data_IF_785299295605
#
_entry.id   IF_785299295605
#
_cell.length_a   1.000
_cell.length_b   1.000
_cell.length_c   1.000
_cell.angle_alpha   90.00
_cell.angle_beta   90.00
_cell.angle_gamma   90.00
#
_symmetry.space_group_name_H-M   'P 1'
#
loop_
_entity.id
_entity.type
_entity.pdbx_description
1 polymer ?
#
# COMPACT_ATOMS: atom_id res chain seq x y z
N UNK A 1 45.19 17.96 -23.11
CA UNK A 1 44.58 16.51 -23.27
C UNK A 1 43.01 16.63 -22.62
N UNK A 2 42.83 17.22 -21.35
CA UNK A 2 41.88 17.84 -20.71
C UNK A 2 40.75 18.88 -21.22
N UNK A 3 41.04 19.93 -21.99
CA UNK A 3 40.21 20.16 -22.46
C UNK A 3 39.69 20.21 -23.51
N UNK A 4 39.69 18.98 -24.28
CA UNK A 4 39.21 18.64 -25.63
C UNK A 4 38.32 17.55 -24.91
N UNK A 5 38.48 16.77 -23.88
CA UNK A 5 37.33 16.08 -23.62
C UNK A 5 36.34 17.09 -22.61
N UNK A 6 36.63 18.40 -22.40
CA UNK A 6 35.19 19.17 -21.52
C UNK A 6 34.41 19.68 -22.88
N UNK A 7 35.21 20.49 -23.54
CA UNK A 7 34.22 20.53 -25.20
C UNK A 7 34.06 19.65 -25.91
N UNK A 8 33.70 18.71 -25.89
CA UNK A 8 32.96 17.13 -26.42
C UNK A 8 32.03 16.56 -25.44
N UNK A 9 32.19 17.11 -23.94
CA UNK A 9 30.82 16.92 -23.58
C UNK A 9 30.22 18.34 -23.44
N UNK A 10 29.98 19.48 -23.43
CA UNK A 10 29.47 20.15 -23.91
C UNK A 10 28.17 20.14 -24.92
N UNK A 11 29.04 19.42 -25.80
CA UNK A 11 27.93 19.87 -27.47
C UNK A 11 27.19 18.46 -27.27
N UNK A 12 27.61 17.71 -26.47
CA UNK A 12 26.99 16.45 -26.20
C UNK A 12 25.64 16.58 -25.25
N UNK A 13 26.01 16.98 -24.41
CA UNK A 13 24.62 18.24 -23.51
C UNK A 13 23.62 19.20 -23.94
N UNK A 14 24.12 19.82 -24.91
CA UNK A 14 23.36 21.10 -25.80
C UNK A 14 22.77 20.12 -26.61
N UNK A 15 23.05 18.79 -27.51
CA UNK A 15 22.19 18.17 -28.42
C UNK A 15 21.63 17.20 -28.01
N UNK A 16 21.73 16.54 -26.59
CA UNK A 16 20.74 16.47 -25.32
C UNK A 16 19.71 17.32 -25.30
N UNK A 17 19.75 18.28 -24.45
CA UNK A 17 18.96 18.60 -24.26
C UNK A 17 18.06 19.47 -25.64
N UNK A 18 18.72 19.75 -27.20
CA UNK A 18 17.68 20.00 -28.14
C UNK A 18 16.42 18.55 -28.38
N UNK A 19 17.27 17.09 -28.36
CA UNK A 19 16.53 15.73 -28.81
C UNK A 19 15.83 15.82 -27.83
N UNK A 20 15.35 16.01 -26.51
CA UNK A 20 14.78 16.29 -24.98
C UNK A 20 13.43 17.06 -25.19
N UNK A 21 14.14 18.68 -26.18
CA UNK A 21 13.00 19.36 -25.96
C UNK A 21 12.35 19.10 -27.20
N UNK A 22 12.81 18.67 -28.32
CA UNK A 22 12.21 18.24 -29.58
C UNK A 22 11.39 16.91 -29.14
N UNK A 23 11.27 16.04 -28.61
CA UNK A 23 10.51 15.19 -28.07
C UNK A 23 9.30 15.35 -27.14
N UNK A 24 9.35 16.61 -26.33
CA UNK A 24 8.40 17.03 -25.74
C UNK A 24 7.14 18.30 -26.62
N UNK A 25 8.24 19.12 -26.83
CA UNK A 25 7.85 20.14 -27.58
C UNK A 25 6.88 19.79 -29.08
N UNK A 26 7.64 18.76 -29.62
CA UNK A 26 6.61 18.22 -31.17
C UNK A 26 5.57 17.64 -31.04
N UNK A 27 4.51 18.10 -31.99
CA UNK A 27 3.23 17.24 -31.91
C UNK A 27 3.10 16.56 -33.42
N UNK A 28 4.45 16.27 -34.12
CA UNK A 28 4.82 15.06 -35.52
C UNK A 28 5.13 13.48 -34.53
N UNK A 29 3.99 13.04 -35.10
CA UNK A 29 4.15 11.47 -34.57
C UNK A 29 5.13 11.30 -35.51
N UNK A 30 5.38 11.18 -36.81
CA UNK A 30 6.84 11.05 -37.80
C UNK A 30 8.01 11.26 -37.23
N UNK A 31 8.32 12.24 -36.86
CA UNK A 31 9.67 12.90 -35.97
C UNK A 31 10.08 12.19 -34.61
N UNK A 32 8.96 12.15 -34.03
CA UNK A 32 8.57 11.48 -32.35
C UNK A 32 9.10 10.01 -32.78
N UNK A 33 8.56 9.27 -33.50
CA UNK A 33 8.96 7.66 -34.20
C UNK A 33 10.35 7.84 -34.16
N UNK A 34 10.85 8.84 -35.04
CA UNK A 34 12.61 8.75 -35.77
C UNK A 34 13.19 9.12 -34.86
N UNK A 35 12.94 9.63 -33.61
CA UNK A 35 13.87 10.03 -32.52
C UNK A 35 13.34 8.89 -31.87
N UNK A 36 12.85 8.23 -31.33
CA UNK A 36 12.34 7.30 -30.38
C UNK A 36 13.18 6.07 -30.80
N UNK A 37 13.50 6.26 -32.26
CA UNK A 37 14.41 4.68 -32.40
C UNK A 37 15.69 4.84 -32.97
N UNK A 38 16.32 6.37 -32.92
CA UNK A 38 17.36 6.56 -32.73
C UNK A 38 18.40 6.34 -31.36
N UNK A 39 19.84 5.21 -31.45
CA UNK A 39 19.93 4.97 -30.43
C UNK A 39 20.43 5.78 -29.61
N UNK A 40 21.38 6.64 -29.85
CA UNK A 40 21.85 8.18 -29.14
C UNK A 40 20.30 8.87 -28.48
N UNK A 41 19.45 9.35 -29.09
CA UNK A 41 18.20 9.82 -28.34
C UNK A 41 17.83 8.46 -27.10
N UNK A 42 17.69 7.06 -27.23
CA UNK A 42 17.23 6.22 -26.13
C UNK A 42 17.71 5.89 -25.53
N UNK A 43 19.44 6.02 -25.84
CA UNK A 43 20.49 5.83 -24.44
C UNK A 43 20.21 7.08 -23.23
N UNK A 44 20.15 8.76 -24.28
CA UNK A 44 19.35 9.61 -23.26
C UNK A 44 18.27 9.37 -22.58
N UNK A 45 17.37 9.19 -22.94
CA UNK A 45 15.82 8.79 -22.37
C UNK A 45 16.32 7.96 -21.41
N UNK A 46 16.71 7.25 -21.32
CA UNK A 46 17.28 5.72 -20.49
C UNK A 46 17.90 6.92 -19.38
N UNK A 47 19.26 7.10 -19.69
CA UNK A 47 20.20 8.04 -18.52
C UNK A 47 19.03 8.72 -18.10
N UNK A 48 18.75 10.01 -18.56
CA UNK A 48 17.57 10.90 -17.99
C UNK A 48 17.11 10.33 -16.95
N UNK A 49 16.21 9.42 -17.32
CA UNK A 49 15.17 8.47 -16.70
C UNK A 49 15.74 7.92 -15.10
N UNK A 50 16.86 7.10 -15.58
CA UNK A 50 18.16 6.96 -14.31
C UNK A 50 18.31 7.93 -12.84
N UNK A 51 18.67 9.34 -13.77
CA UNK A 51 18.64 10.15 -13.01
C UNK A 51 17.38 10.45 -11.99
N UNK A 52 16.49 10.33 -12.65
CA UNK A 52 15.66 10.85 -12.18
C UNK A 52 15.19 9.55 -11.16
N UNK A 53 15.22 8.84 -11.42
CA UNK A 53 14.87 7.34 -10.45
C UNK A 53 16.10 7.64 -9.31
N UNK A 54 17.23 7.82 -9.32
CA UNK A 54 18.30 8.65 -8.11
C UNK A 54 18.06 9.76 -7.59
N UNK A 55 16.92 10.63 -8.01
CA UNK A 55 16.84 11.98 -7.35
C UNK A 55 15.72 11.34 -6.29
N UNK A 56 14.81 11.03 -6.99
CA UNK A 56 13.53 10.63 -6.52
C UNK A 56 13.89 9.38 -5.84
N UNK A 57 14.79 8.61 -5.47
CA UNK A 57 15.20 7.61 -4.00
C UNK A 57 15.81 8.53 -3.22
N UNK A 58 17.13 9.22 -3.73
CA UNK A 58 17.58 10.52 -3.08
C UNK A 58 16.75 11.06 -1.66
N UNK A 59 15.50 12.13 -2.31
CA UNK A 59 14.52 12.63 -2.02
C UNK A 59 14.06 11.78 -1.18
N UNK A 60 13.54 10.62 -1.38
CA UNK A 60 12.64 9.48 -0.14
C UNK A 60 13.66 9.34 0.81
N UNK A 61 14.72 8.86 0.72
CA UNK A 61 15.74 8.63 1.45
C UNK A 61 16.14 10.11 2.50
N UNK A 62 15.71 11.07 2.34
CA UNK A 62 15.52 12.32 3.42
C UNK A 62 14.41 12.22 3.74
N UNK A 63 13.50 11.75 3.29
CA UNK A 63 11.79 12.10 3.80
C UNK A 63 12.01 11.06 4.55
N UNK A 64 12.64 9.65 4.88
CA UNK A 64 12.03 8.37 5.63
C UNK A 64 12.39 8.64 7.08
N UNK A 65 11.15 7.97 7.20
CA UNK A 65 11.27 7.95 9.07
C UNK A 65 11.92 7.64 9.74
N UNK A 66 13.07 7.76 10.79
CA UNK A 66 13.70 7.28 11.23
C UNK A 66 13.69 5.67 11.54
N UNK A 67 12.95 5.98 12.17
CA UNK A 67 12.09 4.34 12.70
C UNK A 67 10.73 3.80 12.29
N UNK A 68 10.62 2.72 11.90
CA UNK A 68 9.24 2.42 11.35
C UNK A 68 8.78 1.26 12.66
N UNK A 69 9.15 1.62 13.87
CA UNK A 69 8.81 0.58 15.16
C UNK A 69 7.24 1.19 15.46
N UNK A 70 6.69 2.06 14.91
CA UNK A 70 5.34 3.24 15.18
C UNK A 70 4.43 2.07 14.15
N UNK A 71 4.69 2.12 13.14
CA UNK A 71 3.80 1.34 12.38
C UNK A 71 3.74 -0.46 12.72
N UNK A 72 5.26 -0.95 12.94
CA UNK A 72 5.44 -2.09 13.40
C UNK A 72 4.27 -2.27 14.39
N UNK A 73 4.54 -1.83 15.53
CA UNK A 73 3.84 -1.70 16.77
C UNK A 73 2.85 -1.78 16.78
N UNK A 74 2.04 -0.66 15.83
CA UNK A 74 0.88 -0.81 15.70
C UNK A 74 0.04 -1.95 14.96
N UNK A 75 0.95 -2.37 13.93
CA UNK A 75 -0.14 -3.61 13.12
C UNK A 75 0.42 -4.93 14.43
N UNK A 76 1.39 -4.82 15.11
CA UNK A 76 1.38 -6.17 16.14
C UNK A 76 0.75 -6.04 16.88
N UNK A 77 0.27 -5.37 17.59
CA UNK A 77 -0.85 -5.19 19.10
C UNK A 77 -1.91 -4.94 18.82
N UNK A 78 -2.12 -3.97 17.27
CA UNK A 78 -3.87 -3.56 17.30
C UNK A 78 -3.81 -2.77 17.85
N UNK A 79 -3.17 -1.61 18.59
CA UNK A 79 -3.34 -0.75 19.49
C UNK A 79 -3.24 0.34 18.74
N UNK A 80 -3.92 0.99 19.22
CA UNK A 80 -4.09 2.57 18.66
C UNK A 80 -2.80 3.56 19.41
N UNK A 81 -1.95 3.56 17.96
CA UNK A 81 -0.65 4.05 18.62
C UNK A 81 -0.47 5.64 19.05
N UNK A 82 0.20 6.23 19.47
CA UNK A 82 0.48 7.19 20.20
C UNK A 82 0.70 8.65 18.75
N UNK A 83 -0.39 9.56 18.75
CA UNK A 83 -0.95 10.27 17.47
C UNK A 83 0.64 11.05 16.95
N UNK A 84 1.31 10.98 18.07
CA UNK A 84 2.83 12.16 17.77
C UNK A 84 3.61 11.88 16.94
N UNK A 85 3.59 10.72 16.80
CA UNK A 85 4.58 10.37 15.56
C UNK A 85 4.03 10.14 13.81
N UNK A 86 2.71 10.34 13.87
CA UNK A 86 2.09 10.60 12.55
C UNK A 86 2.41 10.93 11.18
N UNK A 87 2.89 12.11 11.33
CA UNK A 87 2.97 13.67 10.55
C UNK A 87 4.54 13.35 9.75
N UNK A 88 5.53 12.20 10.13
CA UNK A 88 6.47 12.01 9.09
C UNK A 88 5.93 11.10 8.44
N UNK A 89 5.60 9.79 8.72
CA UNK A 89 4.93 8.76 7.84
C UNK A 89 3.95 9.29 6.76
N UNK A 90 3.27 10.51 7.26
CA UNK A 90 1.98 10.83 6.20
C UNK A 90 2.70 11.90 5.53
N UNK A 91 4.42 12.39 5.37
CA UNK A 91 4.91 13.32 4.74
C UNK A 91 5.53 12.34 3.90
N UNK A 92 6.39 11.81 4.38
CA UNK A 92 6.62 10.42 3.68
C UNK A 92 5.88 9.43 2.55
N UNK A 93 4.27 9.06 2.85
CA UNK A 93 4.06 8.15 2.20
C UNK A 93 3.45 9.23 0.62
N UNK A 94 3.35 10.41 1.44
CA UNK A 94 2.81 11.04 0.21
C UNK A 94 3.62 11.73 -0.43
N UNK A 95 5.03 11.85 -0.38
CA UNK A 95 5.85 12.34 -0.93
C UNK A 95 6.48 11.21 -2.30
N UNK A 96 6.36 9.74 -1.61
CA UNK A 96 6.55 8.20 -2.33
C UNK A 96 5.33 8.11 -3.52
N UNK A 97 4.10 8.99 -3.00
CA UNK A 97 3.01 8.34 -3.91
C UNK A 97 3.44 9.63 -4.52
N UNK A 98 3.47 10.49 -4.71
CA UNK A 98 3.75 11.77 -5.66
C UNK A 98 4.53 10.92 -7.13
N UNK A 99 6.02 10.30 -6.67
CA UNK A 99 6.34 9.75 -7.68
C UNK A 99 6.26 8.32 -8.22
N UNK A 100 5.54 7.28 -7.28
CA UNK A 100 5.12 6.36 -7.58
C UNK A 100 3.29 6.02 -7.52
N UNK A 101 2.74 6.94 -8.06
CA UNK A 101 1.32 6.97 -7.98
C UNK A 101 0.45 5.61 -7.91
N UNK A 102 0.52 4.81 -8.97
CA UNK A 102 0.11 3.56 -8.89
C UNK A 102 0.57 2.15 -7.83
N UNK A 103 1.40 2.77 -6.98
CA UNK A 103 1.63 1.80 -6.17
C UNK A 103 0.59 1.44 -4.97
N UNK A 104 -0.29 0.40 -4.84
CA UNK A 104 -1.39 0.41 -3.91
C UNK A 104 -0.81 0.62 -2.77
N UNK A 105 0.01 -0.27 -1.90
CA UNK A 105 0.54 0.11 -0.40
C UNK A 105 1.32 1.66 -0.23
N UNK A 106 1.50 2.13 -0.88
CA UNK A 106 1.19 3.80 -1.01
C UNK A 106 0.67 4.46 -0.07
N UNK A 107 -0.60 3.70 -0.92
CA UNK A 107 -2.12 4.38 -0.76
C UNK A 107 -2.70 3.72 0.51
N UNK A 108 -2.34 2.67 0.72
CA UNK A 108 -2.74 1.70 2.03
C UNK A 108 -1.89 1.84 3.44
N UNK A 109 -0.84 2.70 2.72
CA UNK A 109 0.10 2.71 4.54
C UNK A 109 -0.72 4.73 4.82
N UNK A 110 -0.62 5.73 3.49
CA UNK A 110 -1.28 6.94 4.03
C UNK A 110 -2.62 6.56 4.45
N UNK A 111 -4.04 5.84 4.15
CA UNK A 111 -5.12 5.08 4.73
C UNK A 111 -4.91 5.18 5.82
N UNK A 112 -3.75 3.89 6.53
CA UNK A 112 -3.38 3.62 7.84
C UNK A 112 -3.00 4.73 8.53
N UNK A 113 -2.39 5.53 8.60
CA UNK A 113 -1.47 6.79 9.09
C UNK A 113 -3.13 7.23 9.01
N UNK A 114 -3.79 7.95 8.73
CA UNK A 114 -5.15 9.00 8.39
C UNK A 114 -6.17 7.99 9.50
N UNK A 115 -6.11 6.89 9.57
CA UNK A 115 -6.97 5.97 10.81
C UNK A 115 -6.61 6.53 12.20
N UNK A 116 -5.13 6.35 12.04
CA UNK A 116 -4.95 6.53 13.69
C UNK A 116 -4.65 7.88 13.67
N UNK A 117 -4.46 9.00 12.86
CA UNK A 117 -4.69 10.29 13.23
C UNK A 117 -5.92 10.65 13.46
N UNK A 118 -6.73 9.57 13.51
CA UNK A 118 -8.19 9.94 13.43
C UNK A 118 -8.88 10.37 12.40
N UNK A 119 -8.20 10.99 10.75
CA UNK A 119 -9.45 11.57 10.05
C UNK A 119 -9.49 10.37 8.95
N UNK A 120 -11.21 10.10 9.34
CA UNK A 120 -11.42 8.84 9.01
C UNK A 120 -11.88 8.90 7.19
N UNK A 121 -12.17 10.10 6.82
CA UNK A 121 -12.91 11.19 5.44
C UNK A 121 -11.39 10.68 4.50
N UNK A 122 -10.30 10.99 5.11
CA UNK A 122 -8.91 11.17 4.47
C UNK A 122 -8.28 9.05 4.16
N UNK A 123 -8.48 8.44 5.25
CA UNK A 123 -8.22 7.51 5.59
C UNK A 123 -9.45 6.38 4.06
N UNK A 124 -10.47 6.90 4.40
CA UNK A 124 -11.62 6.18 3.44
C UNK A 124 -10.91 6.39 2.21
N UNK A 125 -10.89 7.62 1.55
CA UNK A 125 -10.49 8.04 0.22
C UNK A 125 -8.93 7.37 -0.26
N UNK A 126 -8.33 7.06 0.69
CA UNK A 126 -6.88 6.66 0.52
C UNK A 126 -6.67 4.81 0.47
N UNK A 127 -7.58 4.31 1.09
CA UNK A 127 -8.26 2.54 1.17
C UNK A 127 -8.82 2.61 -0.26
N UNK A 128 -10.00 2.99 -0.73
CA UNK A 128 -10.51 3.53 -1.85
C UNK A 128 -9.55 3.17 -2.94
N UNK A 129 -8.73 4.29 -2.82
CA UNK A 129 -7.52 3.90 -4.03
C UNK A 129 -6.21 2.85 -4.22
N UNK A 130 -6.12 2.32 -2.46
CA UNK A 130 -5.62 1.22 -2.74
C UNK A 130 -6.63 -0.15 -3.40
N UNK A 131 -7.33 -0.42 -3.09
CA UNK A 131 -8.48 -1.02 -3.30
C UNK A 131 -9.01 -0.88 -4.73
N UNK A 132 -8.84 0.22 -5.44
CA UNK A 132 -8.16 0.28 -6.71
C UNK A 132 -7.13 -0.12 -7.57
N UNK A 133 -6.49 0.54 -6.84
CA UNK A 133 -5.38 -0.39 -7.73
C UNK A 133 -4.93 -1.80 -7.63
N UNK A 134 -4.79 -2.57 -6.29
CA UNK A 134 -4.95 -3.68 -5.99
C UNK A 134 -6.05 -4.50 -4.89
N UNK A 135 -7.06 -4.76 -5.77
CA UNK A 135 -8.32 -5.17 -5.99
C UNK A 135 -8.25 -6.83 -4.93
N UNK A 136 -7.21 -7.25 -5.23
CA UNK A 136 -7.33 -8.82 -4.88
C UNK A 136 -6.09 -8.71 -3.47
N UNK A 137 -6.09 -7.72 -3.05
CA UNK A 137 -4.93 -7.87 -1.33
C UNK A 137 -6.23 -7.81 -0.48
N UNK A 138 -5.73 -8.54 0.48
CA UNK A 138 -6.39 -8.53 1.22
C UNK A 138 -6.89 -7.58 3.15
N UNK A 139 -5.57 -6.98 2.70
CA UNK A 139 -5.44 -5.69 3.74
C UNK A 139 -6.17 -4.67 3.58
N UNK A 140 -6.18 -4.37 1.78
CA UNK A 140 -7.03 -3.43 1.41
C UNK A 140 -8.13 -3.34 1.56
N UNK A 141 -8.84 -4.32 1.05
CA UNK A 141 -10.48 -5.32 1.41
C UNK A 141 -10.73 -4.87 3.17
N UNK A 142 -10.17 -5.67 3.84
CA UNK A 142 -10.21 -5.29 5.37
C UNK A 142 -10.58 -4.24 5.49
N UNK A 143 -9.14 -3.40 5.73
CA UNK A 143 -9.37 -2.32 5.95
C UNK A 143 -10.72 -1.31 6.02
N UNK A 144 -10.51 -1.14 4.80
CA UNK A 144 -11.78 -0.69 3.60
C UNK A 144 -13.24 -0.81 4.50
N UNK A 145 -13.43 -2.25 4.28
CA UNK A 145 -14.42 -2.48 5.19
C UNK A 145 -14.68 -2.05 6.77
N UNK A 146 -13.57 -2.00 7.45
CA UNK A 146 -13.41 -1.57 8.68
C UNK A 146 -13.61 -0.62 8.91
N UNK A 147 -13.45 0.87 7.95
CA UNK A 147 -13.41 2.08 7.95
C UNK A 147 -15.10 2.13 7.47
N UNK A 148 -15.69 1.50 7.01
CA UNK A 148 -17.28 1.03 5.94
C UNK A 148 -18.10 1.02 7.68
N UNK A 149 -17.05 0.08 8.59
CA UNK A 149 -18.43 -0.30 9.81
C UNK A 149 -18.15 1.21 11.12
N UNK A 150 -17.08 2.03 10.89
CA UNK A 150 -16.75 3.18 11.54
C UNK A 150 -17.64 4.14 11.17
N UNK A 151 -18.17 4.06 9.72
CA UNK A 151 -19.12 5.51 9.03
C UNK A 151 -20.53 4.46 9.13
N UNK A 152 -20.69 3.78 9.93
CA UNK A 152 -22.32 3.42 10.13
C UNK A 152 -22.89 2.51 8.36
N UNK A 153 -22.20 1.84 7.74
CA UNK A 153 -22.57 1.38 6.23
C UNK A 153 -22.14 -0.29 6.01
N UNK A 154 -23.59 -1.37 7.12
CA UNK A 154 -22.54 -2.43 7.56
C UNK A 154 -23.15 -2.83 6.00
N UNK A 155 -23.86 -2.80 4.89
CA UNK A 155 -23.66 -3.15 3.94
C UNK A 155 -22.84 -3.35 2.61
N UNK A 156 -22.15 -2.30 2.90
CA UNK A 156 -20.57 -1.79 2.20
C UNK A 156 -19.25 -2.63 3.00
N UNK A 157 -19.44 -2.69 4.53
CA UNK A 157 -18.48 -3.21 5.02
C UNK A 157 -18.91 -5.14 5.08
N UNK A 158 -20.16 -5.59 4.54
CA UNK A 158 -20.21 -6.89 4.84
C UNK A 158 -19.40 -7.67 3.04
N UNK A 159 -19.83 -6.34 1.83
CA UNK A 159 -18.95 -6.06 0.48
C UNK A 159 -17.92 -6.74 0.55
N UNK A 160 -17.50 -5.62 1.52
CA UNK A 160 -15.39 -5.76 1.40
C UNK A 160 -14.93 -6.78 1.98
N UNK A 161 -15.83 -7.11 3.41
CA UNK A 161 -15.30 -8.47 4.15
C UNK A 161 -15.07 -9.40 3.30
N UNK A 162 -16.52 -9.73 2.29
CA UNK A 162 -16.47 -10.84 1.24
C UNK A 162 -15.14 -10.80 0.42
N UNK A 163 -15.12 -9.86 -0.42
CA UNK A 163 -14.17 -9.41 -0.97
C UNK A 163 -12.74 -9.76 -0.65
N UNK A 164 -12.33 -9.73 0.71
CA UNK A 164 -11.41 -9.67 1.54
C UNK A 164 -10.86 -11.17 1.86
N UNK A 165 -11.95 -12.23 2.33
CA UNK A 165 -11.99 -13.49 2.77
C UNK A 165 -12.25 -14.37 1.21
N UNK A 166 -12.57 -13.60 0.17
CA UNK A 166 -12.09 -14.59 -0.85
C UNK A 166 -11.15 -14.30 -1.53
N UNK A 167 -9.97 -13.46 -1.17
CA UNK A 167 -8.44 -13.47 -1.64
C UNK A 167 -8.03 -14.57 -1.05
N UNK A 168 -6.93 -15.51 -2.25
CA UNK A 168 -6.31 -16.27 -1.51
C UNK A 168 -5.04 -15.96 -0.22
N UNK A 169 -5.04 -16.54 0.84
CA UNK A 169 -3.81 -15.32 1.83
C UNK A 169 -2.70 -16.21 1.04
N UNK A 170 -2.38 -17.16 -0.02
CA UNK A 170 -0.95 -17.13 -0.29
C UNK A 170 -0.66 -15.78 -1.58
N UNK A 171 -1.60 -15.66 -2.02
CA UNK A 171 -1.65 -14.62 -2.67
C UNK A 171 -1.17 -12.96 -2.07
N UNK A 172 -1.94 -12.93 -1.12
CA UNK A 172 -1.77 -12.05 -0.15
C UNK A 172 -0.53 -12.10 0.65
N UNK A 173 0.27 -12.94 0.99
CA UNK A 173 1.64 -13.31 1.39
C UNK A 173 2.73 -12.83 0.79
N UNK A 174 2.28 -13.02 -0.53
CA UNK A 174 3.01 -12.70 -1.63
C UNK A 174 3.45 -11.75 -1.65
N UNK A 175 2.18 -10.74 -2.05
CA UNK A 175 1.95 -9.07 -2.34
C UNK A 175 3.08 -8.67 -0.88
N UNK A 176 2.54 -9.32 0.29
CA UNK A 176 3.34 -8.63 1.52
C UNK A 176 4.77 -8.58 2.09
N UNK A 177 5.19 -10.00 1.26
CA UNK A 177 6.64 -10.09 1.34
C UNK A 177 7.32 -9.61 -0.43
N UNK A 178 6.74 -9.46 -1.06
CA UNK A 178 7.37 -8.87 -2.57
C UNK A 178 7.31 -7.31 -1.84
N UNK A 179 6.88 -6.28 -1.56
CA UNK A 179 6.55 -5.10 -1.19
C UNK A 179 7.79 -4.03 -0.47
N UNK A 180 8.27 -3.72 -1.56
CA UNK A 180 9.69 -2.68 -0.45
C UNK A 180 8.88 -1.71 0.27
N UNK A 181 7.52 -1.13 0.40
CA UNK A 181 6.83 -0.49 1.24
C UNK A 181 6.92 -1.33 2.73
N UNK A 182 6.15 -2.39 2.15
CA UNK A 182 6.08 -2.78 3.68
C UNK A 182 7.43 -3.41 4.22
N UNK A 183 8.32 -3.80 3.49
CA UNK A 183 9.71 -4.25 3.89
C UNK A 183 10.16 -3.67 4.77
N UNK A 184 10.06 -2.42 4.78
CA UNK A 184 10.32 -1.24 5.58
C UNK A 184 10.09 -1.31 6.81
N UNK A 185 8.76 -1.60 7.64
CA UNK A 185 8.38 -2.29 8.26
C UNK A 185 8.41 -2.90 9.19
N UNK A 186 8.92 -4.60 8.16
CA UNK A 186 9.06 -5.58 9.27
C UNK A 186 10.68 -6.29 8.85
N UNK A 187 11.71 -5.54 8.51
CA UNK A 187 13.16 -5.75 7.81
C UNK A 187 13.64 -5.98 9.28
N UNK A 188 13.56 -5.10 10.38
CA UNK A 188 14.07 -5.14 11.50
C UNK A 188 13.12 -6.02 12.64
N UNK A 189 12.57 -6.58 12.37
CA UNK A 189 11.72 -7.89 12.89
C UNK A 189 12.28 -9.21 13.20
N UNK A 190 12.42 -9.58 14.71
CA UNK A 190 12.72 -11.01 14.45
C UNK A 190 11.67 -12.12 13.68
N UNK A 191 12.03 -12.90 12.55
CA UNK A 191 11.53 -13.40 11.73
C UNK A 191 10.40 -13.45 11.18
N UNK A 192 10.36 -11.95 10.71
CA UNK A 192 9.42 -11.34 9.41
C UNK A 192 8.27 -12.44 8.82
N UNK A 193 8.74 -13.05 8.19
CA UNK A 193 8.18 -14.42 7.72
C UNK A 193 6.77 -14.63 8.28
N UNK A 194 7.15 -15.56 9.51
CA UNK A 194 6.38 -15.92 10.52
C UNK A 194 4.97 -14.90 11.38
N UNK A 195 6.19 -13.79 11.29
CA UNK A 195 4.74 -12.63 11.97
C UNK A 195 4.16 -11.96 10.57
N UNK A 196 4.22 -12.21 9.59
CA UNK A 196 3.30 -11.73 8.40
C UNK A 196 2.33 -12.98 7.89
N UNK A 197 2.05 -14.12 7.95
CA UNK A 197 1.67 -15.10 8.20
C UNK A 197 0.58 -15.22 9.46
N UNK A 198 1.35 -15.11 10.25
CA UNK A 198 0.22 -14.91 11.53
C UNK A 198 -0.60 -13.70 11.51
N UNK A 199 -0.28 -12.46 11.13
CA UNK A 199 -0.54 -11.48 11.15
C UNK A 199 -2.17 -11.44 9.78
N UNK A 200 -1.46 -12.21 8.85
CA UNK A 200 -2.52 -12.73 7.79
C UNK A 200 -3.59 -13.39 8.53
N UNK A 201 -3.22 -14.65 9.28
CA UNK A 201 -4.29 -15.61 9.49
C UNK A 201 -5.03 -15.20 10.63
N UNK A 202 -4.93 -14.12 11.39
CA UNK A 202 -5.08 -13.48 12.71
C UNK A 202 -6.41 -12.28 11.82
N UNK A 203 -5.85 -11.39 10.71
CA UNK A 203 -6.47 -10.58 9.82
C UNK A 203 -8.23 -11.86 9.71
N UNK A 204 -7.77 -12.61 9.05
CA UNK A 204 -8.96 -13.75 7.74
C UNK A 204 -9.81 -14.22 9.24
N UNK A 205 -9.09 -14.48 9.93
CA UNK A 205 -10.09 -14.73 11.32
C UNK A 205 -11.05 -13.80 11.84
N UNK A 206 -10.38 -12.47 12.20
CA UNK A 206 -11.02 -10.95 12.75
C UNK A 206 -12.21 -10.54 11.34
N UNK A 207 -12.07 -11.18 9.85
CA UNK A 207 -12.76 -10.64 8.60
C UNK A 207 -13.90 -11.84 8.30
N UNK A 208 -13.76 -12.76 8.95
CA UNK A 208 -14.52 -14.20 8.65
C UNK A 208 -15.89 -13.77 10.09
N UNK A 209 -15.03 -13.27 11.36
CA UNK A 209 -15.82 -13.10 13.02
C UNK A 209 -16.92 -11.81 12.46
N UNK A 210 -16.65 -10.97 12.12
CA UNK A 210 -17.19 -9.99 11.39
C UNK A 210 -17.73 -10.01 10.65
N UNK A 211 -18.02 -10.77 9.52
CA UNK A 211 -18.78 -10.77 8.39
C UNK A 211 -19.70 -11.74 9.29
N UNK A 212 -19.57 -13.06 10.10
CA UNK A 212 -20.55 -13.54 10.89
C UNK A 212 -21.06 -12.84 11.90
N UNK A 213 -21.01 -11.84 12.16
CA UNK A 213 -21.48 -11.18 13.33
C UNK A 213 -22.60 -10.43 12.14
N UNK A 214 -22.17 -9.39 11.58
CA UNK A 214 -23.00 -8.74 10.71
C UNK A 214 -24.64 -9.77 9.43
N UNK A 215 -24.05 -10.62 9.17
CA UNK A 215 -24.81 -11.96 8.23
C UNK A 215 -25.90 -12.37 9.82
N UNK A 216 -25.64 -12.42 11.01
CA UNK A 216 -26.23 -12.70 11.92
C UNK A 216 -27.55 -11.39 11.89
N UNK A 217 -26.92 -10.17 12.16
CA UNK A 217 -28.27 -9.56 12.57
C UNK A 217 -28.51 -8.92 11.08
N UNK A 218 -28.15 -9.28 10.03
CA UNK A 218 -29.13 -9.46 9.53
C UNK A 218 -30.04 -10.62 8.84
N UNK A 219 -30.11 -11.63 9.65
CA UNK A 219 -31.16 -12.80 9.72
C UNK A 219 -30.31 -13.91 8.54
N UNK A 220 -28.99 -14.08 8.55
CA UNK A 220 -28.71 -15.00 7.56
C UNK A 220 -27.77 -15.72 8.60
N UNK A 221 -28.56 -16.56 9.25
CA UNK A 221 -28.02 -17.00 10.27
C UNK A 221 -27.42 -18.54 9.53
N UNK A 222 -27.49 -19.40 8.79
CA UNK A 222 -26.81 -20.49 8.19
C UNK A 222 -25.74 -19.89 7.31
N UNK A 223 -25.50 -18.81 7.13
CA UNK A 223 -24.60 -17.82 6.48
C UNK A 223 -23.20 -18.01 7.76
N UNK A 224 -23.88 -17.12 8.33
CA UNK A 224 -23.11 -16.06 9.87
C UNK A 224 -22.59 -17.81 10.47
N UNK A 225 -23.28 -18.40 10.32
CA UNK A 225 -22.23 -19.81 11.14
C UNK A 225 -21.15 -20.38 10.41
N UNK A 226 -21.50 -20.57 8.97
CA UNK A 226 -20.04 -21.12 8.73
C UNK A 226 -19.38 -20.12 8.57
N UNK A 227 -19.40 -18.63 8.57
CA UNK A 227 -18.21 -17.22 8.47
C UNK A 227 -17.62 -17.49 9.83
N UNK A 228 -18.29 -17.97 11.13
CA UNK A 228 -17.90 -18.05 12.56
C UNK A 228 -17.17 -19.58 12.35
N UNK A 229 -17.66 -19.94 12.00
CA UNK A 229 -16.32 -21.51 11.89
C UNK A 229 -15.24 -21.42 11.42
N UNK A 230 -15.32 -20.74 9.94
CA UNK A 230 -14.15 -20.27 9.29
C UNK A 230 -12.98 -19.28 9.96
N UNK A 231 -13.74 -18.08 11.05
CA UNK A 231 -13.06 -17.25 11.71
C UNK A 231 -12.02 -18.35 12.75
N UNK A 232 -12.58 -19.10 13.60
CA UNK A 232 -11.87 -20.03 14.17
C UNK A 232 -10.96 -21.22 13.36
N UNK A 233 -10.97 -21.54 12.22
CA UNK A 233 -9.92 -21.96 11.68
C UNK A 233 -9.12 -21.51 11.23
N UNK A 234 -9.39 -19.97 10.76
CA UNK A 234 -8.05 -19.10 10.39
C UNK A 234 -7.11 -18.81 10.73
N UNK A 235 -7.59 -18.97 12.41
CA UNK A 235 -6.45 -18.69 13.38
C UNK A 235 -5.92 -19.80 13.54
N UNK A 236 -5.71 -20.93 13.20
CA UNK A 236 -5.08 -22.07 13.55
C UNK A 236 -6.40 -22.72 15.00
N UNK A 237 -6.71 -23.72 15.12
CA UNK A 237 -7.48 -24.51 15.57
C UNK A 237 -7.20 -24.09 17.39
N UNK A 238 -8.67 -23.58 17.83
CA UNK A 238 -8.77 -23.20 19.20
C UNK A 238 -7.92 -22.02 19.29
N UNK A 239 -7.33 -21.30 18.43
CA UNK A 239 -6.77 -19.56 18.82
C UNK A 239 -8.03 -19.02 18.80
N UNK A 240 -8.52 -18.72 20.35
CA UNK A 240 -9.23 -17.67 19.94
C UNK A 240 -8.90 -15.97 20.35
N UNK A 241 -7.24 -16.11 20.45
CA UNK A 241 -6.61 -14.84 20.89
C UNK A 241 -6.95 -13.02 19.91
N UNK A 242 -7.56 -13.49 18.61
CA UNK A 242 -7.77 -12.98 17.73
C UNK A 242 -9.30 -11.53 17.81
N UNK A 243 -10.00 -12.40 18.98
CA UNK A 243 -11.23 -11.68 19.47
C UNK A 243 -10.79 -10.43 20.48
N UNK A 244 -9.68 -10.48 20.90
CA UNK A 244 -9.15 -8.93 21.97
C UNK A 244 -8.99 -7.88 21.01
N UNK A 245 -8.05 -8.08 19.50
CA UNK A 245 -8.11 -7.26 18.99
C UNK A 245 -8.71 -6.42 17.89
N UNK A 246 -10.25 -6.97 18.18
CA UNK A 246 -11.51 -6.49 17.21
C UNK A 246 -11.69 -5.09 17.52
N UNK A 247 -11.01 -4.32 16.83
CA UNK A 247 -11.55 -2.77 17.26
C UNK A 247 -12.89 -2.19 16.93
N UNK A 248 -13.97 -3.22 16.16
CA UNK A 248 -15.23 -2.26 16.13
C UNK A 248 -15.99 -3.08 16.60
N UNK A 249 -16.88 -2.65 17.13
CA UNK A 249 -18.39 -3.46 17.87
C UNK A 249 -19.09 -3.46 17.36
N UNK A 250 -19.05 -5.07 16.15
CA UNK A 250 -19.93 -5.11 15.23
C UNK A 250 -21.45 -5.49 15.81
N UNK A 251 -22.39 -5.59 17.10
CA UNK A 251 -23.06 -5.65 17.83
C UNK A 251 -23.64 -4.34 17.94
N UNK A 252 -23.53 -3.32 17.82
CA UNK A 252 -24.08 -2.11 17.83
C UNK A 252 -24.76 -1.71 16.67
N UNK A 253 -24.44 -2.90 15.45
CA UNK A 253 -25.16 -2.47 14.23
C UNK A 253 -26.47 -3.73 13.49
#
# INVERSE_FOLDING_TARGET
MFRKLFFKKRYIVSILLIVVILLIVSTDKSLKKVLLNNPVAKHIIDEGTNAIYRMQGITLSFEAPESYEFLSNAIEKGTKPDKAGLGGYIAYYKKAAEFYPNIAELQAMLGFCYYYEGKKKEALDHYINAVRLEPNYFWNNYNLAVLYLQNKDPQKAIEYLSKAVSVDIDYSLKVTLASSVYRNIWSRMKDPKSRVINGLRSGYSKAFYMSGLLLKSSGREEDAIKALKMAVVSAGEKDYSFLKDVEVDVTAF
#
